data_IF_339190592522
#
_entry.id   IF_339190592522
#
_cell.length_a   1.000
_cell.length_b   1.000
_cell.length_c   1.000
_cell.angle_alpha   90.00
_cell.angle_beta   90.00
_cell.angle_gamma   90.00
#
_symmetry.space_group_name_H-M   'P 1'
#
loop_
_entity.id
_entity.type
_entity.pdbx_description
1 polymer ?
#
# COMPACT_ATOMS: atom_id res chain seq x y z
N UNK A 1 -12.94 1.30 -80.79
CA UNK A 1 -13.77 1.56 -79.43
C UNK A 1 -12.69 1.33 -78.30
N UNK A 2 -13.00 2.67 -77.19
CA UNK A 2 -13.76 3.91 -77.38
C UNK A 2 -13.25 4.47 -76.48
N UNK A 3 -12.21 5.74 -76.11
CA UNK A 3 -12.17 7.01 -75.63
C UNK A 3 -13.66 7.65 -74.69
N UNK A 4 -13.10 7.71 -73.11
CA UNK A 4 -13.94 8.27 -72.64
C UNK A 4 -12.71 9.15 -71.56
N UNK A 5 -12.82 10.42 -71.76
CA UNK A 5 -12.46 11.63 -71.23
C UNK A 5 -13.16 11.90 -69.87
N UNK A 6 -12.60 13.02 -69.11
CA UNK A 6 -12.92 14.54 -68.49
C UNK A 6 -13.57 13.76 -67.32
N UNK A 7 -13.66 15.07 -65.98
CA UNK A 7 -13.79 16.24 -66.16
C UNK A 7 -13.06 16.73 -64.80
N UNK A 8 -12.22 17.50 -64.22
CA UNK A 8 -11.90 18.16 -62.81
C UNK A 8 -12.79 18.80 -62.84
N UNK A 9 -13.35 19.25 -61.54
CA UNK A 9 -13.91 20.48 -60.60
C UNK A 9 -13.35 20.94 -59.49
N UNK A 10 -12.56 22.15 -59.95
CA UNK A 10 -12.14 23.12 -59.11
C UNK A 10 -13.67 24.09 -59.16
N UNK A 11 -13.73 24.27 -57.57
CA UNK A 11 -14.59 25.79 -57.30
C UNK A 11 -15.05 25.49 -55.73
N UNK A 12 -14.40 26.23 -54.94
CA UNK A 12 -14.24 27.85 -54.96
C UNK A 12 -14.55 28.11 -53.56
N UNK A 13 -13.20 29.27 -53.37
CA UNK A 13 -12.55 30.05 -52.37
C UNK A 13 -13.90 30.90 -52.24
N UNK A 14 -14.46 31.30 -51.01
CA UNK A 14 -15.49 32.04 -50.65
C UNK A 14 -14.69 33.00 -49.26
N UNK A 15 -14.94 34.37 -49.22
CA UNK A 15 -14.45 35.20 -48.62
C UNK A 15 -14.55 35.13 -46.82
N UNK A 16 -14.45 36.11 -46.23
CA UNK A 16 -14.37 36.09 -45.25
C UNK A 16 -15.83 37.28 -45.03
N UNK A 17 -16.17 37.54 -43.68
CA UNK A 17 -15.96 38.84 -43.01
C UNK A 17 -15.97 38.11 -41.31
N UNK A 18 -15.38 38.06 -40.27
CA UNK A 18 -15.00 39.97 -39.64
C UNK A 18 -15.90 40.30 -39.21
N UNK A 19 -16.70 39.96 -37.77
CA UNK A 19 -17.13 40.96 -37.21
C UNK A 19 -16.72 40.43 -35.81
N UNK A 20 -16.10 41.62 -35.15
CA UNK A 20 -15.70 41.76 -33.70
C UNK A 20 -17.03 41.96 -33.07
N UNK A 21 -17.97 42.06 -32.12
CA UNK A 21 -18.22 42.37 -30.74
C UNK A 21 -17.52 42.38 -29.31
N UNK A 22 -17.30 43.37 -28.88
CA UNK A 22 -16.85 43.46 -27.06
C UNK A 22 -18.19 43.51 -26.54
N UNK A 23 -18.18 43.19 -25.27
CA UNK A 23 -19.06 43.92 -24.09
C UNK A 23 -20.05 43.07 -23.24
N UNK A 24 -19.43 42.64 -22.26
CA UNK A 24 -19.47 43.43 -20.93
C UNK A 24 -19.82 42.62 -19.54
N UNK A 25 -18.89 43.69 -18.74
CA UNK A 25 -19.15 42.73 -17.10
C UNK A 25 -20.24 43.25 -16.74
N UNK A 26 -21.23 42.11 -16.05
CA UNK A 26 -22.68 42.26 -15.15
C UNK A 26 -22.18 41.61 -13.87
N UNK A 27 -21.48 42.53 -13.02
CA UNK A 27 -21.99 42.69 -11.58
C UNK A 27 -23.06 42.91 -10.89
N UNK A 28 -23.42 41.92 -10.11
CA UNK A 28 -24.67 42.11 -9.32
C UNK A 28 -24.49 41.12 -8.09
N UNK A 29 -24.98 41.13 -7.26
CA UNK A 29 -24.68 42.44 -5.60
C UNK A 29 -25.60 41.73 -4.77
N UNK A 30 -24.76 41.59 -3.71
CA UNK A 30 -25.42 41.09 -2.55
C UNK A 30 -26.71 41.32 -1.86
N UNK A 31 -27.10 40.08 -1.26
CA UNK A 31 -28.31 40.15 -0.04
C UNK A 31 -28.11 39.00 0.67
N UNK A 32 -27.25 39.00 2.04
CA UNK A 32 -27.73 39.36 3.25
C UNK A 32 -29.12 39.44 3.94
N UNK A 33 -28.60 38.23 4.40
CA UNK A 33 -29.30 37.94 5.96
C UNK A 33 -31.02 38.36 6.44
N UNK A 34 -31.71 37.71 6.83
CA UNK A 34 -31.47 37.73 8.23
C UNK A 34 -31.79 36.49 10.11
N UNK A 35 -31.44 36.89 10.52
CA UNK A 35 -31.71 36.60 11.88
C UNK A 35 -32.58 35.05 12.23
N UNK A 36 -32.82 34.27 13.64
CA UNK A 36 -32.18 34.26 14.82
C UNK A 36 -32.16 33.05 15.38
N UNK A 37 -31.46 32.75 16.38
CA UNK A 37 -32.13 33.00 17.84
C UNK A 37 -31.19 32.37 18.75
N UNK A 38 -31.14 33.04 19.91
CA UNK A 38 -30.41 32.99 21.10
C UNK A 38 -30.50 32.53 22.39
N UNK A 39 -30.12 31.22 22.60
CA UNK A 39 -30.73 30.78 24.07
C UNK A 39 -29.39 30.61 24.92
N UNK A 40 -29.80 31.19 26.02
CA UNK A 40 -29.07 31.31 27.24
C UNK A 40 -28.17 30.67 27.73
N UNK A 41 -27.05 30.45 27.98
CA UNK A 41 -26.26 29.45 29.17
C UNK A 41 -26.91 29.35 30.57
N UNK A 42 -26.99 28.74 31.25
CA UNK A 42 -26.94 27.92 32.73
C UNK A 42 -25.68 27.90 33.09
N UNK A 43 -25.52 28.46 34.25
CA UNK A 43 -24.13 28.28 35.49
C UNK A 43 -24.61 27.28 36.23
N UNK A 44 -23.63 26.45 36.71
CA UNK A 44 -23.47 25.28 37.73
C UNK A 44 -23.14 26.01 38.93
N UNK A 45 -23.68 26.02 40.07
CA UNK A 45 -22.95 26.46 41.22
C UNK A 45 -22.12 25.33 41.67
N UNK A 46 -21.02 25.71 42.72
CA UNK A 46 -19.72 24.45 43.35
C UNK A 46 -19.93 23.87 44.07
N UNK A 47 -20.19 22.56 44.68
CA UNK A 47 -20.10 21.90 45.74
C UNK A 47 -18.95 21.52 46.45
N UNK A 48 -18.51 21.46 47.54
CA UNK A 48 -17.61 21.52 48.71
C UNK A 48 -17.24 20.26 48.64
N UNK A 49 -15.98 19.45 48.81
CA UNK A 49 -15.44 18.94 49.99
C UNK A 49 -15.06 17.42 50.69
N UNK A 50 -14.09 16.95 50.22
CA UNK A 50 -13.08 15.93 51.17
C UNK A 50 -14.13 14.66 51.27
N UNK A 51 -12.99 13.89 51.18
CA UNK A 51 -12.50 12.88 52.69
C UNK A 51 -11.45 12.19 51.70
N UNK A 52 -10.29 11.45 52.72
CA UNK A 52 -9.34 11.16 52.86
C UNK A 52 -9.36 9.72 53.52
N UNK A 53 -8.53 8.95 52.94
CA UNK A 53 -8.43 7.70 53.75
C UNK A 53 -6.96 6.63 52.79
N UNK A 54 -5.78 6.42 53.51
CA UNK A 54 -5.02 5.95 54.28
C UNK A 54 -5.09 4.15 53.61
N UNK A 55 -4.00 3.87 52.99
CA UNK A 55 -2.92 3.36 53.50
C UNK A 55 -2.99 1.83 54.23
N UNK A 56 -2.47 1.05 53.41
CA UNK A 56 -1.31 -0.02 54.17
C UNK A 56 -1.07 -1.29 53.13
N UNK A 57 0.17 -1.32 52.72
CA UNK A 57 0.95 -2.55 53.05
C UNK A 57 1.03 -4.16 51.99
N UNK A 58 1.83 -3.91 51.64
CA UNK A 58 3.39 -4.61 51.58
C UNK A 58 3.28 -6.75 51.75
N UNK A 59 4.03 -7.26 51.05
CA UNK A 59 4.52 -8.53 50.87
C UNK A 59 3.46 -9.14 50.28
N UNK A 60 3.74 -10.08 49.50
CA UNK A 60 4.42 -11.55 48.95
C UNK A 60 4.72 -11.76 47.76
N UNK A 61 6.19 -11.64 48.22
CA UNK A 61 7.57 -11.61 47.05
C UNK A 61 8.55 -12.97 47.27
N UNK A 62 8.33 -14.50 47.63
CA UNK A 62 9.40 -15.04 48.63
C UNK A 62 8.80 -16.53 48.04
N UNK A 63 8.55 -17.21 47.10
CA UNK A 63 8.71 -18.36 46.95
C UNK A 63 9.44 -19.20 45.28
N UNK A 64 10.60 -19.61 46.24
CA UNK A 64 11.39 -19.92 44.94
C UNK A 64 10.69 -21.51 44.61
N UNK A 65 10.98 -21.72 43.31
CA UNK A 65 12.46 -22.29 42.60
C UNK A 65 12.32 -23.55 43.64
N UNK A 66 11.89 -25.12 42.91
CA UNK A 66 12.49 -26.54 43.01
C UNK A 66 12.60 -26.95 41.96
N UNK A 67 13.86 -27.18 41.05
CA UNK A 67 14.12 -28.32 39.84
C UNK A 67 13.61 -29.83 39.88
N UNK A 68 13.23 -29.90 38.88
CA UNK A 68 12.23 -31.71 38.48
C UNK A 68 12.11 -31.81 37.24
N UNK A 69 13.05 -31.94 36.36
CA UNK A 69 12.45 -32.38 34.95
C UNK A 69 11.16 -33.09 34.52
N UNK A 70 10.13 -31.66 34.43
CA UNK A 70 8.89 -32.39 34.07
C UNK A 70 7.89 -31.82 32.38
N UNK A 71 7.31 -32.16 32.21
CA UNK A 71 6.76 -31.86 30.93
C UNK A 71 6.29 -30.17 30.76
N UNK A 72 6.53 -29.81 29.45
CA UNK A 72 6.10 -27.98 29.29
C UNK A 72 4.94 -27.89 30.04
N UNK A 73 4.92 -26.64 30.69
CA UNK A 73 4.12 -26.19 31.54
C UNK A 73 3.10 -25.67 31.37
N UNK A 74 2.45 -25.54 30.13
CA UNK A 74 1.30 -25.07 28.97
C UNK A 74 0.46 -26.57 29.10
N UNK A 75 0.78 -27.62 28.80
CA UNK A 75 0.16 -29.14 29.20
C UNK A 75 -1.05 -29.00 29.84
N UNK A 76 -0.37 -28.61 31.14
CA UNK A 76 -1.16 -29.03 32.64
C UNK A 76 -2.05 -27.85 32.64
N UNK A 77 -2.42 -26.24 32.00
CA UNK A 77 -3.35 -25.42 31.55
C UNK A 77 -4.60 -25.82 30.76
N UNK A 78 -4.30 -26.99 29.68
CA UNK A 78 -4.71 -27.20 28.57
C UNK A 78 -5.95 -28.40 29.51
N UNK A 79 -5.59 -29.46 30.13
CA UNK A 79 -5.98 -30.15 31.11
C UNK A 79 -6.97 -29.89 32.24
N UNK A 80 -6.54 -28.88 32.55
CA UNK A 80 -7.53 -27.82 33.79
C UNK A 80 -8.56 -27.25 33.13
N UNK A 81 -8.28 -26.84 31.94
CA UNK A 81 -9.21 -25.80 31.18
C UNK A 81 -10.67 -26.89 30.67
N UNK A 82 -10.18 -28.36 30.33
CA UNK A 82 -11.03 -29.27 29.63
C UNK A 82 -10.97 -29.90 30.62
N UNK A 83 -11.12 -29.76 31.62
CA UNK A 83 -11.71 -30.96 33.08
C UNK A 83 -10.89 -32.14 32.75
N UNK A 84 -10.55 -32.38 32.26
CA UNK A 84 -10.00 -34.00 31.92
C UNK A 84 -9.09 -34.21 33.35
N UNK A 85 -10.02 -35.22 34.28
CA UNK A 85 -9.30 -35.55 35.25
C UNK A 85 -7.43 -35.97 34.95
N UNK A 86 -6.34 -36.59 36.05
CA UNK A 86 -5.51 -37.00 35.89
C UNK A 86 -5.55 -38.41 35.83
N UNK A 87 -6.39 -39.02 36.02
CA UNK A 87 -6.59 -40.36 35.79
C UNK A 87 -7.31 -40.95 34.30
N UNK A 88 -7.78 -39.83 33.76
CA UNK A 88 -8.05 -40.11 31.95
C UNK A 88 -7.22 -40.23 31.10
N UNK A 89 -6.34 -38.80 31.72
CA UNK A 89 -5.36 -38.84 30.61
C UNK A 89 -4.02 -39.91 30.82
N UNK A 90 -3.87 -40.67 31.49
CA UNK A 90 -3.17 -42.20 31.54
C UNK A 90 -3.90 -42.88 31.13
N UNK A 91 -4.98 -43.19 30.64
CA UNK A 91 -5.91 -43.94 30.09
C UNK A 91 -5.56 -43.69 28.24
N UNK A 92 -5.55 -42.77 27.84
CA UNK A 92 -5.62 -42.29 26.47
C UNK A 92 -4.04 -42.64 26.20
N UNK A 93 -3.21 -43.02 26.84
CA UNK A 93 -1.95 -43.44 26.70
C UNK A 93 -1.55 -44.39 26.54
N UNK A 94 -2.20 -45.25 26.93
CA UNK A 94 -2.05 -46.51 26.78
C UNK A 94 -3.05 -47.56 25.42
N UNK A 95 -3.59 -46.84 25.11
CA UNK A 95 -4.60 -47.40 23.45
C UNK A 95 -3.75 -47.26 22.18
N UNK A 96 -3.16 -46.77 22.21
CA UNK A 96 -1.99 -45.70 20.72
C UNK A 96 -1.68 -47.07 20.46
N UNK A 97 -0.67 -48.02 21.05
CA UNK A 97 0.15 -49.20 20.47
C UNK A 97 -0.46 -50.25 20.84
N UNK A 98 -1.05 -50.66 19.68
CA UNK A 98 -1.55 -52.65 19.89
C UNK A 98 -2.53 -52.78 18.80
N UNK A 99 -1.69 -53.51 17.89
CA UNK A 99 -2.26 -53.98 16.45
C UNK A 99 -2.62 -53.51 15.59
N UNK A 100 -2.20 -53.68 14.81
CA UNK A 100 -1.69 -55.19 13.46
C UNK A 100 -2.41 -55.77 12.58
N UNK A 101 -1.39 -56.08 11.59
CA UNK A 101 -2.36 -56.77 10.62
C UNK A 101 -1.92 -56.73 9.13
N UNK A 102 -0.96 -56.69 8.36
CA UNK A 102 -1.18 -57.46 7.35
C UNK A 102 -1.77 -57.60 6.41
N UNK A 103 -1.51 -56.43 5.09
CA UNK A 103 -2.18 -56.37 4.06
C UNK A 103 -1.04 -56.65 2.76
N UNK A 104 -0.59 -58.08 2.14
CA UNK A 104 0.05 -58.37 0.86
C UNK A 104 -0.80 -57.91 -0.22
N UNK A 105 -0.21 -56.76 -0.77
CA UNK A 105 -0.17 -56.17 -1.65
C UNK A 105 0.79 -55.97 -3.05
N UNK A 106 1.05 -57.19 -3.34
CA UNK A 106 1.56 -57.00 -5.38
C UNK A 106 2.49 -55.44 -5.34
N UNK A 107 3.37 -55.85 -6.16
CA UNK A 107 4.73 -55.92 -6.65
C UNK A 107 4.39 -55.00 -7.76
N UNK A 108 4.09 -53.72 -7.73
CA UNK A 108 4.22 -52.50 -8.42
C UNK A 108 5.99 -52.33 -8.33
N UNK A 109 6.72 -52.35 -9.60
CA UNK A 109 8.19 -52.08 -9.89
C UNK A 109 8.01 -50.62 -9.75
N UNK A 110 8.07 -49.79 -8.29
CA UNK A 110 8.61 -48.11 -8.39
C UNK A 110 9.91 -48.11 -8.84
N UNK A 111 9.84 -47.65 -10.09
CA UNK A 111 11.56 -46.73 -10.36
C UNK A 111 11.71 -45.97 -9.35
N UNK A 112 13.07 -46.53 -8.59
CA UNK A 112 13.92 -45.52 -7.44
C UNK A 112 13.92 -44.18 -8.51
N UNK A 113 12.91 -43.31 -8.37
CA UNK A 113 13.26 -41.65 -8.55
C UNK A 113 14.85 -41.80 -7.95
N UNK A 114 15.80 -41.30 -8.66
CA UNK A 114 16.67 -41.03 -8.20
C UNK A 114 17.05 -39.49 -7.51
N UNK A 115 16.42 -39.79 -6.12
CA UNK A 115 16.58 -38.53 -5.03
C UNK A 115 18.16 -37.87 -5.37
N UNK A 116 18.65 -37.85 -6.17
CA UNK A 116 19.74 -37.05 -6.17
C UNK A 116 19.97 -36.18 -5.20
N UNK A 117 20.96 -36.33 -4.24
CA UNK A 117 20.81 -35.10 -3.10
C UNK A 117 21.73 -33.70 -3.33
N UNK A 118 20.72 -32.97 -4.02
CA UNK A 118 20.95 -31.97 -4.61
C UNK A 118 21.20 -30.93 -2.89
N UNK A 119 22.82 -31.12 -2.76
CA UNK A 119 22.60 -29.96 -1.42
C UNK A 119 22.40 -28.88 -2.06
N UNK A 120 21.91 -28.24 -1.18
CA UNK A 120 21.39 -26.28 -1.39
C UNK A 120 22.75 -25.80 -1.40
N UNK A 121 22.83 -25.53 -2.64
CA UNK A 121 24.66 -25.26 -2.28
C UNK A 121 23.93 -23.29 -1.39
N UNK A 122 24.49 -23.54 -0.16
CA UNK A 122 24.71 -22.36 0.41
C UNK A 122 24.77 -20.95 -0.08
N UNK A 123 24.66 -20.07 -0.42
CA UNK A 123 24.91 -18.96 -0.84
C UNK A 123 24.15 -17.63 -0.20
N UNK A 124 25.44 -16.54 -0.29
CA UNK A 124 25.23 -15.34 0.61
C UNK A 124 24.42 -14.42 -0.92
N UNK A 125 23.45 -14.08 -0.12
CA UNK A 125 22.77 -12.98 -0.83
C UNK A 125 23.09 -11.64 -0.48
N UNK A 126 23.43 -10.09 -1.10
CA UNK A 126 23.82 -9.00 -0.63
C UNK A 126 22.45 -8.00 -1.26
N UNK A 127 22.24 -7.26 0.13
CA UNK A 127 21.38 -6.69 -0.09
C UNK A 127 21.59 -5.21 0.04
N UNK A 128 21.22 -3.89 -0.53
CA UNK A 128 21.63 -3.22 -0.39
C UNK A 128 20.24 -2.43 0.47
N UNK A 129 20.60 -1.78 1.85
CA UNK A 129 19.57 -0.71 2.18
C UNK A 129 19.84 0.34 2.84
N UNK A 130 19.20 1.47 3.03
CA UNK A 130 19.33 2.97 3.29
C UNK A 130 19.66 2.73 4.59
N UNK A 131 20.35 3.92 4.56
CA UNK A 131 20.86 4.59 6.16
C UNK A 131 21.65 5.41 6.03
N UNK A 132 21.09 6.73 7.36
CA UNK A 132 21.23 8.00 7.05
C UNK A 132 21.52 8.85 5.71
N UNK A 133 20.83 8.78 4.81
CA UNK A 133 21.46 9.20 3.47
C UNK A 133 22.14 8.82 2.72
N UNK A 134 22.91 7.28 3.31
CA UNK A 134 23.92 6.76 2.03
C UNK A 134 22.76 5.17 1.99
N UNK A 135 23.50 4.21 1.28
CA UNK A 135 22.91 2.52 1.12
C UNK A 135 24.41 1.76 1.97
N UNK A 136 23.79 1.05 2.85
CA UNK A 136 24.53 -0.09 3.00
C UNK A 136 24.56 -1.50 2.81
N UNK A 137 25.81 -2.40 2.56
CA UNK A 137 25.40 -3.47 2.57
C UNK A 137 25.31 -4.38 3.53
N UNK A 138 23.73 -5.38 3.13
CA UNK A 138 23.74 -6.36 4.20
C UNK A 138 23.76 -7.74 3.66
N UNK A 139 24.59 -8.55 4.36
CA UNK A 139 24.62 -9.83 3.70
C UNK A 139 24.14 -11.25 4.72
N UNK A 140 23.28 -11.80 3.94
CA UNK A 140 22.36 -12.59 4.44
C UNK A 140 22.57 -14.18 3.60
N UNK A 141 22.15 -15.33 4.12
CA UNK A 141 22.46 -16.82 3.81
C UNK A 141 20.91 -16.57 3.10
N UNK A 142 20.79 -17.36 1.60
CA UNK A 142 19.78 -17.67 1.11
C UNK A 142 18.67 -18.62 2.01
N UNK A 143 18.83 -18.84 3.38
CA UNK A 143 18.43 -20.08 4.19
C UNK A 143 17.80 -19.52 5.22
N UNK A 144 18.11 -17.81 5.15
CA UNK A 144 17.49 -17.26 6.41
C UNK A 144 16.31 -16.83 6.09
N UNK A 145 15.46 -17.15 7.17
CA UNK A 145 14.40 -16.66 7.20
C UNK A 145 13.59 -15.95 7.09
N UNK A 146 12.20 -15.21 7.32
CA UNK A 146 11.56 -13.81 6.84
C UNK A 146 11.85 -13.00 8.48
N UNK A 147 11.70 -13.37 9.36
CA UNK A 147 11.84 -12.95 10.66
C UNK A 147 13.39 -12.50 11.04
N UNK A 148 14.03 -13.69 10.53
CA UNK A 148 15.59 -13.14 10.35
C UNK A 148 15.79 -12.31 9.50
N UNK A 149 15.49 -12.15 8.14
CA UNK A 149 15.90 -11.12 7.92
C UNK A 149 15.06 -9.63 7.81
N UNK A 150 13.99 -9.58 8.67
CA UNK A 150 13.32 -8.31 9.27
C UNK A 150 14.47 -7.68 10.52
N UNK A 151 14.61 -8.94 11.01
CA UNK A 151 15.45 -8.06 12.29
C UNK A 151 17.16 -7.87 12.26
N UNK A 152 17.65 -8.42 10.77
CA UNK A 152 18.83 -7.99 10.36
C UNK A 152 18.90 -6.92 8.98
N UNK A 153 17.60 -6.30 8.74
CA UNK A 153 17.20 -5.25 8.68
C UNK A 153 17.32 -4.13 9.54
N UNK A 154 15.99 -4.32 10.93
CA UNK A 154 16.04 -3.61 11.73
C UNK A 154 17.73 -3.03 12.40
N UNK A 155 18.23 -4.23 12.68
CA UNK A 155 19.86 -3.79 12.87
C UNK A 155 20.96 -3.25 12.20
N UNK A 156 20.45 -3.00 11.25
CA UNK A 156 21.39 -2.53 9.88
C UNK A 156 20.90 -1.43 9.78
N UNK A 157 19.47 -0.70 9.46
CA UNK A 157 19.05 0.34 9.03
C UNK A 157 19.08 1.41 10.70
N UNK A 158 19.10 1.01 12.14
CA UNK A 158 18.90 1.66 13.24
C UNK A 158 17.50 2.13 13.37
N UNK A 159 16.30 1.23 12.76
CA UNK A 159 15.42 1.89 12.92
C UNK A 159 14.19 0.70 13.50
N UNK A 160 13.19 1.28 14.26
CA UNK A 160 12.14 0.14 15.13
C UNK A 160 11.54 -0.77 14.34
N UNK A 161 10.55 -1.55 14.67
CA UNK A 161 9.35 -2.56 13.85
C UNK A 161 8.46 -1.78 13.27
N UNK A 162 8.42 -0.48 13.23
CA UNK A 162 7.01 0.20 13.03
C UNK A 162 7.29 0.54 11.68
N UNK A 163 8.85 0.66 11.53
CA UNK A 163 8.96 1.43 10.04
C UNK A 163 9.26 0.41 9.03
N UNK A 164 9.24 -0.77 9.46
CA UNK A 164 9.43 -2.00 8.68
C UNK A 164 8.25 -2.47 7.92
N UNK A 165 6.92 -2.21 8.35
CA UNK A 165 5.80 -2.33 7.95
C UNK A 165 5.03 -2.53 6.54
N UNK A 166 6.33 -1.94 5.72
CA UNK A 166 5.98 -1.76 4.57
C UNK A 166 7.46 -1.76 3.87
N UNK A 167 8.75 -2.90 3.90
CA UNK A 167 9.33 -2.56 3.06
C UNK A 167 9.37 -2.96 1.09
N UNK A 168 9.67 -2.02 0.93
CA UNK A 168 9.72 -2.41 -0.68
C UNK A 168 10.93 -2.76 -1.30
N UNK A 169 11.08 -3.52 -1.94
CA UNK A 169 12.86 -3.71 -2.42
C UNK A 169 12.04 -4.04 -3.87
N UNK A 170 13.94 -3.59 -4.63
CA UNK A 170 13.29 -3.74 -6.22
C UNK A 170 14.97 -4.70 -6.44
N UNK A 171 14.79 -5.35 -7.19
CA UNK A 171 15.44 -6.92 -8.14
C UNK A 171 16.39 -5.68 -8.93
N UNK A 172 18.00 -5.76 -8.19
CA UNK A 172 18.63 -4.97 -9.56
C UNK A 172 18.87 -5.44 -10.70
N UNK A 173 18.81 -7.32 -11.09
CA UNK A 173 19.14 -8.25 -11.99
C UNK A 173 18.21 -7.74 -13.28
N UNK A 174 16.81 -7.23 -12.46
CA UNK A 174 15.57 -7.12 -13.84
C UNK A 174 16.10 -5.73 -14.56
N UNK A 175 15.92 -5.87 -15.99
CA UNK A 175 16.12 -4.80 -16.82
C UNK A 175 15.70 -3.54 -16.29
N UNK A 176 16.54 -2.14 -16.70
CA UNK A 176 16.13 -1.03 -16.03
C UNK A 176 14.81 -0.53 -16.98
N UNK A 177 14.75 -0.68 -17.85
CA UNK A 177 13.77 -0.42 -19.09
C UNK A 177 12.33 -1.29 -19.53
N UNK A 178 11.21 -1.49 -18.72
CA UNK A 178 10.87 -0.29 -18.26
C UNK A 178 11.35 0.06 -16.85
N UNK A 179 11.38 0.90 -15.66
CA UNK A 179 12.13 1.48 -14.23
C UNK A 179 11.51 0.60 -13.66
N UNK A 180 12.21 -0.45 -12.73
CA UNK A 180 11.13 -1.49 -11.98
C UNK A 180 10.54 -1.14 -11.00
N UNK A 181 9.53 -1.93 -10.49
CA UNK A 181 8.23 -1.24 -9.71
C UNK A 181 8.65 -1.83 -8.10
N UNK A 182 8.89 -1.19 -7.32
CA UNK A 182 9.25 -1.95 -6.12
C UNK A 182 8.19 -2.74 -5.86
N UNK A 183 8.17 -3.93 -5.35
CA UNK A 183 7.60 -5.15 -4.66
C UNK A 183 7.82 -4.90 -3.11
N UNK A 184 6.50 -5.11 -2.82
CA UNK A 184 6.30 -4.75 -1.20
C UNK A 184 6.72 -6.05 -0.59
N UNK A 185 7.06 -6.47 0.81
CA UNK A 185 7.22 -7.87 1.85
C UNK A 185 6.35 -7.90 2.71
N UNK A 186 5.02 -7.90 2.86
CA UNK A 186 4.57 -7.90 4.08
C UNK A 186 4.58 -9.26 4.97
N UNK A 187 4.95 -10.57 4.08
CA UNK A 187 4.38 -11.60 4.22
C UNK A 187 5.48 -12.61 4.72
N UNK A 188 5.22 -13.92 5.05
CA UNK A 188 6.79 -14.82 4.98
C UNK A 188 6.27 -15.72 3.32
N UNK A 189 5.37 -15.41 2.85
CA UNK A 189 5.14 -16.02 1.44
C UNK A 189 5.27 -14.92 0.52
N UNK A 190 5.65 -14.04 0.65
CA UNK A 190 6.23 -12.71 -0.47
C UNK A 190 8.00 -12.43 -0.27
N UNK A 191 8.40 -12.90 0.90
CA UNK A 191 9.74 -13.58 0.88
C UNK A 191 10.25 -14.70 1.02
N UNK A 192 9.46 -15.57 0.52
CA UNK A 192 9.60 -16.96 -0.20
C UNK A 192 9.97 -16.76 -1.61
N UNK A 193 8.16 -15.96 -2.12
CA UNK A 193 8.58 -15.92 -3.63
C UNK A 193 9.94 -14.55 -4.34
N UNK A 194 10.36 -13.71 -3.24
CA UNK A 194 11.50 -13.22 -3.51
C UNK A 194 12.59 -14.43 -3.67
N UNK A 195 13.31 -15.34 -2.45
CA UNK A 195 14.16 -16.58 -2.25
C UNK A 195 13.58 -17.20 -3.71
N UNK A 196 12.71 -17.61 -4.17
CA UNK A 196 12.61 -18.24 -5.07
C UNK A 196 12.58 -17.82 -6.87
N UNK A 197 12.27 -16.32 -6.92
CA UNK A 197 12.81 -15.52 -7.92
C UNK A 197 14.60 -15.14 -8.18
N UNK A 198 15.31 -15.37 -6.74
CA UNK A 198 16.53 -14.86 -6.97
C UNK A 198 16.93 -16.74 -7.06
N UNK A 199 16.46 -17.68 -6.72
CA UNK A 199 17.35 -18.79 -6.94
C UNK A 199 16.96 -19.20 -8.25
N UNK A 200 16.05 -18.90 -8.72
CA UNK A 200 15.77 -18.77 -10.86
C UNK A 200 16.72 -18.17 -11.38
N UNK A 201 16.86 -16.88 -11.05
CA UNK A 201 17.87 -16.27 -11.72
C UNK A 201 19.13 -16.63 -11.82
N UNK A 202 19.95 -17.09 -10.06
CA UNK A 202 21.05 -18.06 -10.04
C UNK A 202 21.27 -18.69 -10.80
N UNK A 203 20.30 -19.98 -10.65
CA UNK A 203 20.63 -21.25 -12.04
C UNK A 203 20.31 -20.69 -13.48
N UNK A 204 19.81 -19.65 -13.99
CA UNK A 204 19.70 -18.92 -15.00
C UNK A 204 21.35 -18.03 -15.64
N UNK A 205 22.01 -17.80 -14.42
CA UNK A 205 23.23 -17.42 -14.51
C UNK A 205 24.28 -18.17 -14.69
N UNK A 206 24.32 -19.41 -14.00
CA UNK A 206 25.23 -20.34 -13.87
C UNK A 206 24.99 -21.38 -15.21
N UNK A 207 23.86 -21.90 -15.70
CA UNK A 207 23.89 -22.70 -16.87
C UNK A 207 24.47 -21.30 -18.01
N UNK A 208 24.23 -19.71 -18.04
CA UNK A 208 24.63 -19.75 -19.23
C UNK A 208 26.42 -19.48 -18.96
N UNK A 209 26.99 -19.26 -17.70
CA UNK A 209 28.23 -19.56 -17.98
C UNK A 209 29.43 -20.67 -17.81
N UNK A 210 28.25 -22.14 -18.47
CA UNK A 210 28.86 -23.23 -18.48
C UNK A 210 29.09 -23.13 -20.20
N UNK A 211 28.22 -22.73 -20.76
CA UNK A 211 27.94 -22.31 -22.12
C UNK A 211 28.76 -20.61 -22.92
N UNK A 212 30.13 -20.85 -23.12
CA UNK A 212 30.43 -20.03 -23.81
C UNK A 212 29.79 -19.21 -25.12
N UNK A 213 29.22 -18.15 -24.90
CA UNK A 213 28.95 -17.24 -26.21
C UNK A 213 27.39 -17.12 -26.23
N UNK A 214 26.84 -16.02 -26.01
CA UNK A 214 25.70 -15.44 -26.33
C UNK A 214 24.92 -14.58 -25.47
N UNK A 215 25.06 -13.35 -25.93
CA UNK A 215 24.59 -12.25 -24.50
C UNK A 215 23.28 -11.90 -24.56
N UNK A 216 22.56 -13.35 -24.58
CA UNK A 216 20.97 -13.18 -24.33
C UNK A 216 20.68 -12.43 -23.42
N UNK A 217 19.45 -11.12 -23.46
CA UNK A 217 19.19 -10.75 -22.13
C UNK A 217 18.11 -11.35 -21.31
N UNK A 218 18.18 -12.07 -20.11
CA UNK A 218 17.53 -12.62 -19.03
C UNK A 218 16.01 -12.01 -19.38
N UNK A 219 15.39 -12.36 -19.66
CA UNK A 219 14.12 -12.10 -19.83
C UNK A 219 13.63 -13.47 -18.52
N UNK A 220 13.01 -12.97 -17.16
CA UNK A 220 12.08 -13.80 -16.16
C UNK A 220 11.44 -14.54 -17.50
N UNK A 221 11.23 -16.03 -17.22
CA UNK A 221 9.69 -16.70 -18.01
C UNK A 221 8.70 -15.67 -17.40
N UNK A 222 7.96 -15.67 -18.10
CA UNK A 222 7.21 -14.56 -18.36
C UNK A 222 6.49 -15.66 -17.07
N UNK A 223 6.06 -15.04 -15.78
CA UNK A 223 4.96 -16.40 -15.13
C UNK A 223 3.67 -16.75 -16.16
N UNK A 224 3.51 -17.95 -16.32
CA UNK A 224 2.39 -18.04 -17.10
C UNK A 224 1.14 -17.02 -16.23
N UNK A 225 0.60 -15.94 -17.17
CA UNK A 225 0.30 -15.16 -16.40
C UNK A 225 -0.94 -15.95 -15.77
N UNK A 226 -0.78 -15.56 -14.17
CA UNK A 226 -1.30 -16.22 -13.41
C UNK A 226 -3.08 -16.21 -13.40
N UNK A 227 -3.55 -17.72 -13.53
CA UNK A 227 -4.97 -17.45 -13.61
C UNK A 227 -5.47 -16.34 -13.87
N UNK A 228 -6.04 -15.40 -14.74
CA UNK A 228 -6.26 -14.12 -14.40
C UNK A 228 -7.94 -14.17 -13.26
N UNK A 229 -7.23 -13.73 -12.07
CA UNK A 229 -8.59 -14.14 -11.46
C UNK A 229 -10.01 -14.10 -11.75
N UNK A 230 -10.99 -14.76 -11.50
CA UNK A 230 -12.45 -14.95 -12.12
C UNK A 230 -13.23 -13.62 -12.11
N UNK A 231 -12.90 -12.54 -11.35
CA UNK A 231 -13.13 -11.53 -10.69
C UNK A 231 -12.49 -10.23 -11.94
N UNK A 232 -11.07 -10.37 -12.63
CA UNK A 232 -10.62 -9.41 -13.01
C UNK A 232 -11.01 -10.18 -15.09
N UNK A 233 -11.46 -11.73 -15.19
CA UNK A 233 -11.53 -12.07 -16.84
C UNK A 233 -13.26 -11.80 -16.77
N UNK A 234 -14.15 -11.49 -15.73
CA UNK A 234 -15.58 -10.77 -16.20
C UNK A 234 -15.24 -9.54 -16.53
N UNK A 235 -14.66 -8.59 -15.24
CA UNK A 235 -14.44 -7.29 -15.81
C UNK A 235 -13.57 -6.91 -17.72
N UNK A 236 -12.45 -7.72 -17.78
CA UNK A 236 -12.19 -7.86 -18.84
C UNK A 236 -13.70 -7.77 -20.51
N UNK A 237 -14.50 -8.26 -19.57
CA UNK A 237 -15.91 -8.85 -20.58
C UNK A 237 -16.75 -8.19 -20.58
N UNK A 238 -17.02 -7.68 -19.56
CA UNK A 238 -17.68 -6.17 -19.28
C UNK A 238 -17.27 -5.23 -20.04
N UNK A 239 -15.68 -4.87 -20.27
CA UNK A 239 -15.30 -3.83 -20.72
C UNK A 239 -15.45 -4.26 -22.52
N UNK A 240 -14.99 -4.88 -22.93
CA UNK A 240 -15.61 -5.69 -24.38
C UNK A 240 -16.85 -5.38 -24.87
N UNK A 241 -18.17 -6.17 -24.19
CA UNK A 241 -19.61 -5.90 -24.08
C UNK A 241 -19.82 -4.27 -24.21
N UNK A 242 -19.03 -3.11 -23.69
CA UNK A 242 -19.07 -1.75 -23.41
C UNK A 242 -18.83 -1.58 -24.62
N UNK A 243 -17.41 -1.87 -25.12
CA UNK A 243 -16.89 -1.45 -26.17
C UNK A 243 -17.85 -1.79 -27.79
N UNK A 244 -18.10 -2.95 -27.93
CA UNK A 244 -19.18 -3.36 -28.98
C UNK A 244 -20.93 -2.69 -28.95
N UNK A 245 -21.09 -2.30 -27.93
CA UNK A 245 -22.54 -1.59 -27.93
C UNK A 245 -22.37 -0.25 -27.82
N UNK A 246 -21.18 0.02 -27.46
CA UNK A 246 -20.85 1.78 -27.86
C UNK A 246 -20.15 2.13 -28.97
N UNK A 247 -20.21 1.32 -30.06
CA UNK A 247 -19.32 1.34 -30.82
C UNK A 247 -19.24 2.25 -32.53
N UNK A 248 -18.43 3.15 -32.26
CA UNK A 248 -18.89 4.41 -33.24
C UNK A 248 -18.29 4.28 -34.46
N UNK A 249 -19.19 4.44 -36.04
CA UNK A 249 -18.24 4.28 -36.95
C UNK A 249 -17.27 5.51 -37.59
N UNK A 250 -17.53 6.64 -36.87
CA UNK A 250 -16.60 8.12 -37.36
C UNK A 250 -15.30 7.21 -36.44
N UNK A 251 -15.01 6.34 -35.31
CA UNK A 251 -14.29 6.26 -34.87
C UNK A 251 -13.04 4.89 -34.96
N UNK A 252 -13.87 4.38 -36.34
CA UNK A 252 -13.49 2.88 -36.88
C UNK A 252 -13.65 1.92 -35.65
N UNK A 253 -15.41 2.26 -34.77
CA UNK A 253 -15.47 1.19 -34.11
C UNK A 253 -15.21 1.10 -32.67
N UNK A 254 -14.59 2.24 -32.38
CA UNK A 254 -14.24 2.16 -31.30
C UNK A 254 -15.53 2.88 -30.23
N UNK A 255 -15.00 2.60 -29.03
CA UNK A 255 -16.83 3.11 -28.00
C UNK A 255 -16.76 4.54 -28.21
N UNK A 256 -17.63 5.42 -28.33
CA UNK A 256 -18.18 7.02 -27.59
C UNK A 256 -19.15 7.43 -27.39
N UNK A 257 -19.15 8.23 -26.61
CA UNK A 257 -20.39 8.61 -26.05
C UNK A 257 -20.84 10.16 -26.90
N UNK A 258 -22.35 9.84 -28.05
CA UNK A 258 -22.64 10.80 -29.03
C UNK A 258 -23.14 11.87 -28.34
N UNK A 259 -22.90 12.90 -27.89
CA UNK A 259 -23.74 14.14 -27.49
C UNK A 259 -25.04 14.46 -28.49
N UNK A 260 -25.96 15.12 -27.72
CA UNK A 260 -27.16 15.72 -28.52
C UNK A 260 -26.95 16.61 -29.73
N UNK A 261 -25.89 17.71 -29.71
CA UNK A 261 -25.04 17.96 -31.46
C UNK A 261 -24.34 16.91 -31.95
N UNK A 262 -24.36 15.47 -32.16
CA UNK A 262 -23.64 15.02 -33.14
C UNK A 262 -22.18 15.42 -32.91
N UNK A 263 -21.54 15.85 -31.77
CA UNK A 263 -20.35 15.63 -30.83
C UNK A 263 -20.11 14.16 -30.34
N UNK A 264 -18.82 13.62 -30.76
CA UNK A 264 -18.32 12.39 -30.29
C UNK A 264 -17.42 12.66 -29.05
N UNK A 265 -17.62 11.81 -28.08
CA UNK A 265 -16.24 11.66 -26.93
C UNK A 265 -16.00 10.27 -26.91
N UNK A 266 -14.33 10.16 -27.33
CA UNK A 266 -14.56 8.34 -27.53
C UNK A 266 -13.57 8.04 -25.80
N UNK A 267 -14.25 7.04 -25.49
CA UNK A 267 -13.97 6.73 -24.32
C UNK A 267 -12.33 6.56 -23.89
N UNK A 268 -11.57 6.60 -23.41
CA UNK A 268 -10.41 6.27 -22.93
C UNK A 268 -10.27 4.82 -21.97
N UNK A 269 -9.33 3.94 -21.73
CA UNK A 269 -9.45 2.77 -21.13
C UNK A 269 -9.80 2.63 -19.49
N UNK A 270 -9.45 3.75 -19.11
CA UNK A 270 -9.37 4.30 -17.61
C UNK A 270 -11.21 4.44 -17.47
N UNK A 271 -12.05 4.80 -18.87
CA UNK A 271 -13.48 4.97 -18.73
C UNK A 271 -14.15 4.04 -18.87
N UNK A 272 -13.52 2.87 -19.41
CA UNK A 272 -14.45 1.86 -19.65
C UNK A 272 -13.73 0.54 -18.48
N UNK A 273 -12.78 1.15 -17.73
CA UNK A 273 -12.27 0.23 -16.56
C UNK A 273 -13.64 0.67 -15.42
N UNK A 274 -13.63 1.94 -15.49
CA UNK A 274 -14.51 2.50 -14.20
C UNK A 274 -15.63 2.30 -14.26
N UNK A 275 -16.29 2.43 -15.47
CA UNK A 275 -17.75 1.59 -16.02
C UNK A 275 -18.11 0.38 -16.07
N UNK A 276 -17.11 -0.57 -16.51
CA UNK A 276 -17.30 -1.73 -16.03
C UNK A 276 -17.23 -2.15 -14.70
N UNK A 277 -16.40 -1.83 -13.84
CA UNK A 277 -16.29 -1.68 -12.41
C UNK A 277 -18.15 -1.29 -11.74
N UNK A 278 -17.92 -0.33 -12.48
CA UNK A 278 -20.04 -0.08 -11.89
C UNK A 278 -20.71 -0.81 -12.32
N UNK A 279 -20.89 -1.58 -13.70
CA UNK A 279 -21.61 -2.58 -13.70
C UNK A 279 -21.26 -4.02 -12.87
N UNK A 280 -20.21 -3.88 -12.45
CA UNK A 280 -20.05 -5.39 -11.47
C UNK A 280 -20.01 -5.10 -10.49
N UNK A 281 -20.49 -3.98 -9.81
CA UNK A 281 -21.12 -3.95 -8.53
C UNK A 281 -22.74 -3.08 -8.63
N UNK A 282 -23.74 -3.48 -10.01
CA UNK A 282 -24.72 -3.11 -9.97
C UNK A 282 -25.32 -1.87 -10.25
N UNK A 283 -24.16 -1.45 -9.96
CA UNK A 283 -24.55 0.51 -9.62
C UNK A 283 -25.13 1.13 -11.06
N UNK A 284 -24.41 0.65 -12.53
CA UNK A 284 -24.60 0.70 -14.15
C UNK A 284 -25.23 -0.43 -14.60
N UNK A 285 -25.54 0.15 -15.79
CA UNK A 285 -25.95 -0.85 -16.88
C UNK A 285 -24.78 -0.31 -18.17
N UNK A 286 -24.81 -1.36 -19.41
CA UNK A 286 -23.99 -1.79 -20.09
C UNK A 286 -24.27 -0.09 -21.06
N UNK A 287 -25.89 -0.33 -21.07
CA UNK A 287 -26.89 1.23 -21.79
C UNK A 287 -26.71 2.38 -21.76
N UNK A 288 -26.08 2.73 -20.46
CA UNK A 288 -26.65 3.47 -19.83
C UNK A 288 -25.22 4.47 -19.02
N UNK A 289 -25.05 5.42 -19.69
CA UNK A 289 -23.54 5.75 -18.87
C UNK A 289 -23.71 6.54 -17.53
N UNK A 290 -22.58 6.14 -16.77
CA UNK A 290 -22.76 6.42 -15.25
C UNK A 290 -22.31 8.03 -15.27
N UNK A 291 -22.91 8.19 -14.31
CA UNK A 291 -22.76 10.17 -14.01
C UNK A 291 -21.49 10.30 -13.42
N UNK A 292 -20.87 8.87 -12.43
CA UNK A 292 -19.61 8.72 -12.17
C UNK A 292 -18.26 9.26 -13.42
N UNK A 293 -18.72 8.55 -14.63
CA UNK A 293 -17.64 8.88 -15.44
C UNK A 293 -17.42 10.83 -15.99
N UNK A 294 -18.45 11.97 -15.36
CA UNK A 294 -18.52 13.15 -15.82
C UNK A 294 -18.17 13.68 -17.07
N UNK A 295 -18.79 13.00 -18.53
CA UNK A 295 -18.00 12.65 -19.68
C UNK A 295 -18.06 13.92 -20.13
N UNK A 296 -19.17 15.30 -19.35
CA UNK A 296 -19.08 16.39 -19.85
C UNK A 296 -17.73 17.18 -19.35
N UNK A 297 -17.33 17.06 -18.42
CA UNK A 297 -16.44 17.72 -17.96
C UNK A 297 -14.92 17.22 -18.50
N UNK A 298 -14.78 15.70 -19.26
CA UNK A 298 -13.63 15.38 -19.54
C UNK A 298 -13.69 15.78 -21.44
N UNK A 299 -15.15 15.65 -21.86
CA UNK A 299 -15.29 16.75 -23.28
C UNK A 299 -14.33 18.13 -23.08
N UNK A 300 -14.52 18.45 -22.67
CA UNK A 300 -14.11 20.49 -22.33
C UNK A 300 -12.37 20.25 -22.05
N UNK A 301 -12.34 19.35 -21.28
CA UNK A 301 -10.67 18.97 -20.75
C UNK A 301 -9.69 19.02 -22.30
N UNK A 302 -10.87 17.36 -22.84
CA UNK A 302 -10.59 16.98 -24.48
C UNK A 302 -10.31 18.47 -25.69
N UNK A 303 -11.06 19.67 -25.69
CA UNK A 303 -11.25 19.95 -26.46
C UNK A 303 -10.10 21.07 -26.69
N UNK A 304 -9.80 21.63 -25.27
CA UNK A 304 -9.65 22.87 -24.52
C UNK A 304 -7.36 22.19 -25.19
N UNK A 305 -7.45 20.50 -24.74
CA UNK A 305 -6.15 19.88 -24.99
C UNK A 305 -5.80 19.84 -26.65
N UNK A 306 -6.79 19.29 -27.56
CA UNK A 306 -7.12 19.86 -29.02
C UNK A 306 -6.56 21.64 -29.20
N UNK A 307 -7.28 21.95 -28.95
CA UNK A 307 -7.22 23.66 -29.54
C UNK A 307 -5.67 23.93 -28.66
N UNK A 308 -4.95 23.24 -27.78
CA UNK A 308 -4.07 24.07 -27.67
C UNK A 308 -3.04 23.62 -28.33
N UNK A 309 -2.87 22.08 -29.04
CA UNK A 309 -1.92 21.50 -29.91
C UNK A 309 -2.26 22.34 -30.87
N UNK A 310 -3.30 22.50 -31.70
CA UNK A 310 -3.88 23.30 -33.01
C UNK A 310 -3.27 24.89 -33.10
N UNK A 311 -3.19 24.78 -31.83
CA UNK A 311 -2.62 26.64 -31.26
C UNK A 311 -1.13 26.83 -31.70
N UNK A 312 -0.62 25.64 -30.57
CA UNK A 312 0.82 25.10 -30.76
C UNK A 312 1.62 25.03 -32.40
N UNK A 313 0.60 24.57 -33.45
CA UNK A 313 0.74 24.65 -34.62
C UNK A 313 0.97 25.89 -35.40
N UNK A 314 0.09 26.71 -35.27
CA UNK A 314 -0.51 28.04 -36.03
C UNK A 314 0.24 29.25 -35.56
N UNK A 315 0.58 29.00 -34.12
CA UNK A 315 1.40 30.39 -33.99
C UNK A 315 3.07 30.52 -33.78
N UNK A 316 3.64 29.72 -34.97
CA UNK A 316 4.95 29.92 -35.81
C UNK A 316 5.99 30.23 -34.23
N UNK A 317 6.45 29.75 -33.91
CA UNK A 317 7.38 29.65 -32.83
C UNK A 317 7.77 28.26 -33.50
N UNK A 318 9.01 28.60 -34.49
CA UNK A 318 10.09 27.69 -34.70
C UNK A 318 10.44 27.06 -33.38
N UNK A 319 9.85 25.89 -33.01
CA UNK A 319 10.41 25.24 -32.61
C UNK A 319 11.30 24.10 -33.31
N UNK A 320 12.88 23.80 -33.10
CA UNK A 320 13.26 23.57 -34.41
C UNK A 320 13.02 22.46 -35.41
N UNK A 321 12.38 23.10 -36.02
CA UNK A 321 12.33 21.78 -37.67
C UNK A 321 14.25 20.44 -38.28
N UNK A 322 14.76 20.91 -37.32
CA UNK A 322 16.10 20.39 -37.38
C UNK A 322 16.30 18.87 -36.75
N UNK A 323 15.47 19.12 -36.18
CA UNK A 323 15.15 17.57 -34.65
C UNK A 323 14.39 16.38 -35.81
N UNK A 324 13.69 17.34 -36.88
CA UNK A 324 12.60 16.23 -37.47
C UNK A 324 13.42 15.89 -39.33
N UNK A 325 14.43 16.36 -39.41
CA UNK A 325 15.04 16.40 -41.19
C UNK A 325 16.51 15.98 -40.86
N UNK A 326 17.10 14.66 -41.03
CA UNK A 326 17.88 14.33 -41.57
C UNK A 326 19.39 14.13 -40.29
N UNK A 327 19.25 13.20 -39.67
CA UNK A 327 20.48 12.43 -38.83
C UNK A 327 20.99 11.52 -39.73
N UNK A 328 21.51 10.84 -40.67
CA UNK A 328 21.73 9.34 -40.93
C UNK A 328 22.14 8.81 -39.95
N UNK A 329 21.38 7.46 -39.80
CA UNK A 329 21.83 6.57 -38.71
C UNK A 329 23.01 5.84 -37.81
N UNK A 330 23.98 6.60 -38.81
CA UNK A 330 25.20 5.53 -38.17
C UNK A 330 25.99 6.70 -37.12
N UNK A 331 25.55 8.02 -36.55
CA UNK A 331 25.99 9.21 -35.90
C UNK A 331 25.74 8.69 -34.09
N UNK A 332 25.09 7.58 -33.72
CA UNK A 332 24.61 7.37 -32.39
C UNK A 332 26.10 6.52 -31.57
N UNK A 333 26.90 6.68 -31.93
CA UNK A 333 28.44 6.36 -31.35
C UNK A 333 29.07 6.98 -30.25
N UNK A 334 28.98 8.02 -30.02
CA UNK A 334 29.32 9.14 -29.02
C UNK A 334 28.84 9.05 -27.31
N UNK A 335 29.45 8.04 -26.24
CA UNK A 335 29.10 8.57 -25.01
C UNK A 335 28.92 9.66 -24.37
N UNK A 336 28.12 9.78 -23.36
CA UNK A 336 27.70 11.01 -23.02
C UNK A 336 28.79 11.93 -22.03
N UNK A 337 29.73 10.99 -21.50
CA UNK A 337 30.47 11.15 -20.66
C UNK A 337 32.06 12.41 -20.94
N UNK A 338 31.72 12.57 -22.11
CA UNK A 338 32.88 13.60 -23.14
C UNK A 338 32.91 14.67 -22.75
N UNK A 339 32.03 15.60 -22.11
CA UNK A 339 31.56 16.69 -21.97
C UNK A 339 31.56 17.12 -20.19
N UNK A 340 33.14 17.38 -19.94
CA UNK A 340 33.92 17.67 -18.64
C UNK A 340 33.39 19.39 -18.90
N UNK A 341 32.84 20.02 -18.15
CA UNK A 341 32.90 21.56 -18.65
C UNK A 341 34.59 21.71 -17.65
N UNK A 342 35.01 22.69 -17.47
CA UNK A 342 35.94 23.23 -17.31
C UNK A 342 35.56 23.94 -15.60
N UNK A 343 36.50 23.66 -14.52
CA UNK A 343 36.47 23.85 -13.53
C UNK A 343 35.87 25.62 -12.98
N UNK A 344 34.82 25.86 -11.98
CA UNK A 344 34.52 27.36 -10.81
C UNK A 344 34.96 26.93 -10.13
N UNK A 345 36.10 27.89 -9.21
CA UNK A 345 36.86 27.69 -8.33
C UNK A 345 36.30 27.89 -6.66
N UNK A 346 37.04 26.77 -5.64
CA UNK A 346 36.72 26.96 -4.55
C UNK A 346 36.48 27.97 -3.79
N UNK A 347 35.49 28.01 -3.23
CA UNK A 347 35.52 28.97 -2.01
C UNK A 347 35.23 28.09 -0.64
N UNK A 348 36.23 28.72 0.69
CA UNK A 348 36.73 28.21 1.92
C UNK A 348 35.21 28.61 2.74
N UNK A 349 34.42 27.72 3.22
CA UNK A 349 33.23 27.92 4.33
C UNK A 349 34.23 27.83 5.40
N UNK A 350 33.65 28.63 6.27
CA UNK A 350 34.27 28.74 7.85
C UNK A 350 32.61 28.12 8.84
N UNK A 351 33.21 27.89 9.63
CA UNK A 351 32.94 26.72 10.10
C UNK A 351 31.17 27.45 10.63
N UNK A 352 30.02 26.91 10.22
CA UNK A 352 28.91 26.63 10.54
C UNK A 352 27.96 26.39 12.28
N UNK A 353 27.50 27.28 12.13
CA UNK A 353 27.26 27.35 14.18
C UNK A 353 25.52 25.93 14.05
N UNK A 354 26.25 25.30 15.14
CA UNK A 354 25.22 23.55 14.90
C UNK A 354 23.91 24.87 15.59
N UNK A 355 22.46 24.02 14.94
CA UNK A 355 21.51 24.60 15.07
C UNK A 355 20.60 24.45 16.52
N UNK A 356 20.45 25.33 17.02
CA UNK A 356 19.90 25.27 18.69
C UNK A 356 18.59 24.10 18.46
N UNK A 357 18.63 23.14 19.22
CA UNK A 357 17.48 22.32 19.49
C UNK A 357 16.23 22.56 19.04
N UNK A 358 15.19 21.99 18.03
CA UNK A 358 14.25 22.73 17.70
C UNK A 358 13.11 22.22 19.00
N UNK A 359 11.91 23.55 19.06
CA UNK A 359 11.50 23.39 19.97
C UNK A 359 10.62 22.06 19.96
N UNK A 360 10.26 21.61 21.16
CA UNK A 360 9.40 20.19 21.25
C UNK A 360 8.00 20.73 20.17
N UNK A 361 8.35 19.86 19.48
CA UNK A 361 6.90 19.78 18.28
C UNK A 361 5.46 19.39 19.41
N UNK A 362 4.67 20.44 19.51
CA UNK A 362 3.42 20.24 20.19
C UNK A 362 2.52 18.91 19.83
N UNK A 363 2.65 18.11 20.85
CA UNK A 363 2.30 17.08 20.43
C UNK A 363 0.43 16.93 20.41
N UNK A 364 -0.08 16.70 18.90
CA UNK A 364 -1.51 16.52 19.00
C UNK A 364 -2.18 15.74 20.04
N UNK A 365 -1.68 14.46 20.53
CA UNK A 365 -2.25 13.36 21.24
C UNK A 365 -1.63 13.61 22.58
N UNK A 366 -2.25 13.19 23.72
CA UNK A 366 -2.08 12.78 25.03
C UNK A 366 -0.81 11.28 24.91
N UNK A 367 0.24 11.92 25.99
CA UNK A 367 0.51 10.18 26.21
C UNK A 367 -0.26 8.74 26.22
N UNK A 368 -0.17 7.55 26.24
CA UNK A 368 -1.07 6.65 26.40
C UNK A 368 -1.17 6.34 27.72
N UNK A 369 -0.24 6.44 28.49
CA UNK A 369 -0.44 6.24 30.14
C UNK A 369 -1.15 7.60 30.99
N UNK A 370 -0.91 8.83 30.60
CA UNK A 370 -1.27 9.36 31.08
C UNK A 370 -2.70 9.74 30.74
N UNK A 371 -3.18 9.26 29.70
CA UNK A 371 -4.18 9.01 29.05
C UNK A 371 -5.27 8.11 29.80
N UNK A 372 -4.66 6.89 30.07
CA UNK A 372 -5.35 5.43 30.67
C UNK A 372 -5.41 5.87 32.26
N UNK A 373 -4.72 6.46 32.91
CA UNK A 373 -4.98 7.56 34.23
C UNK A 373 -5.78 8.37 34.14
N UNK A 374 -6.46 8.71 33.39
CA UNK A 374 -7.40 10.30 33.15
C UNK A 374 -8.67 9.16 33.25
N UNK A 375 -8.56 8.04 32.47
CA UNK A 375 -9.96 7.33 32.21
C UNK A 375 -9.83 6.97 33.60
N UNK A 376 -9.11 6.29 34.45
CA UNK A 376 -9.39 5.91 36.06
C UNK A 376 -10.26 7.27 36.93
N UNK A 377 -9.86 8.54 36.28
CA UNK A 377 -10.28 9.37 37.72
C UNK A 377 -11.56 9.98 36.72
N UNK A 378 -12.20 9.56 35.94
CA UNK A 378 -13.70 9.76 35.17
C UNK A 378 -14.81 9.12 35.94
N UNK A 379 -16.04 9.79 36.66
CA UNK A 379 -16.59 9.32 37.01
C UNK A 379 -17.25 8.20 36.27
N UNK A 380 -17.69 8.77 35.03
CA UNK A 380 -18.24 7.90 33.99
C UNK A 380 -17.46 6.73 33.61
N UNK A 381 -16.44 7.06 33.15
CA UNK A 381 -15.55 5.85 32.59
C UNK A 381 -15.07 4.84 33.64
N UNK A 382 -14.73 5.43 34.57
CA UNK A 382 -14.25 4.51 36.05
C UNK A 382 -15.12 4.38 36.96
N UNK A 383 -16.72 3.82 36.42
CA UNK A 383 -17.60 3.79 37.45
C UNK A 383 -17.69 2.02 37.40
N UNK A 384 -17.42 1.44 36.40
CA UNK A 384 -17.46 -0.54 36.33
C UNK A 384 -15.75 -0.71 37.66
N UNK A 385 -15.37 0.33 38.19
CA UNK A 385 -14.09 -0.29 38.90
C UNK A 385 -13.05 -0.95 38.34
N UNK A 386 -13.19 -0.34 36.94
CA UNK A 386 -11.78 -0.80 36.14
C UNK A 386 -10.61 -0.40 36.16
N UNK A 387 -9.38 -0.56 36.90
CA UNK A 387 -8.22 0.00 36.75
C UNK A 387 -7.74 -0.45 35.05
N UNK A 388 -7.71 0.48 34.44
CA UNK A 388 -6.96 0.78 33.13
C UNK A 388 -5.95 1.02 33.08
N UNK A 389 -5.18 1.64 34.18
CA UNK A 389 -3.67 2.24 34.75
C UNK A 389 -2.32 0.92 34.63
N UNK A 390 -3.18 -0.01 34.83
CA UNK A 390 -2.15 -1.34 34.79
C UNK A 390 -1.83 -2.25 33.84
N UNK A 391 -2.61 -1.42 32.35
CA UNK A 391 -2.36 -1.71 31.30
C UNK A 391 -1.21 -1.02 30.45
N UNK A 392 -0.83 0.15 31.34
CA UNK A 392 0.22 1.41 30.69
C UNK A 392 1.65 0.67 30.44
N UNK A 393 2.07 -0.20 31.05
CA UNK A 393 2.91 -0.39 30.79
C UNK A 393 3.42 -1.73 29.83
N UNK A 394 2.57 -2.31 29.66
CA UNK A 394 1.89 -3.33 28.52
C UNK A 394 2.38 -2.78 26.91
N UNK A 395 1.06 -1.39 26.99
CA UNK A 395 1.19 -0.69 26.05
C UNK A 395 2.48 0.41 25.54
N UNK A 396 3.37 0.40 26.86
CA UNK A 396 4.81 0.80 26.46
C UNK A 396 5.61 -0.03 25.77
N UNK A 397 5.36 -1.03 26.37
CA UNK A 397 6.18 -2.48 25.76
C UNK A 397 6.01 -2.79 24.29
N UNK A 398 4.65 -2.53 24.01
CA UNK A 398 4.32 -3.17 22.50
C UNK A 398 4.75 -2.10 21.70
N UNK A 399 4.92 -0.40 22.36
CA UNK A 399 5.75 0.44 21.56
C UNK A 399 4.51 1.26 20.59
N UNK A 400 3.17 1.47 21.87
CA UNK A 400 1.90 2.16 21.75
C UNK A 400 2.31 3.45 22.98
N UNK A 401 2.99 4.23 22.23
CA UNK A 401 2.99 5.37 23.31
C UNK A 401 2.09 6.35 23.42
N UNK A 402 1.26 6.55 22.34
CA UNK A 402 0.03 8.04 21.86
C UNK A 402 -1.03 7.37 21.80
N UNK A 403 -2.12 7.79 22.07
CA UNK A 403 -3.48 7.80 21.83
C UNK A 403 -3.73 7.44 20.32
N UNK A 404 -3.08 8.64 19.48
CA UNK A 404 -3.18 7.75 17.94
C UNK A 404 -2.39 6.47 17.60
N UNK A 405 -1.35 6.45 18.11
CA UNK A 405 -1.02 4.74 17.79
C UNK A 405 -1.86 3.58 18.19
N UNK A 406 -3.20 3.67 19.29
CA UNK A 406 -4.01 3.58 19.67
C UNK A 406 -5.31 3.26 18.37
N UNK A 407 -5.07 4.12 17.86
CA UNK A 407 -6.51 4.36 16.92
C UNK A 407 -5.92 3.59 15.28
N UNK A 408 -4.80 3.44 15.37
CA UNK A 408 -4.34 2.65 14.18
C UNK A 408 -4.53 1.06 14.53
N UNK A 409 -4.89 0.44 15.99
CA UNK A 409 -4.87 -0.55 16.09
C UNK A 409 -6.22 -0.86 15.72
N UNK A 410 -6.86 -0.95 14.40
CA UNK A 410 -8.17 -1.29 13.34
C UNK A 410 -9.01 -2.70 14.20
N UNK A 411 -8.14 -3.57 14.88
CA UNK A 411 -8.80 -5.07 15.11
C UNK A 411 -8.71 -5.00 16.79
N UNK A 412 -10.21 -5.32 17.32
CA UNK A 412 -9.98 -5.02 18.71
C UNK A 412 -9.40 -6.72 18.99
N UNK A 413 -9.35 -7.75 18.32
CA UNK A 413 -8.75 -8.80 18.44
C UNK A 413 -7.40 -8.78 18.70
N UNK A 414 -6.87 -7.86 17.60
CA UNK A 414 -5.54 -7.46 17.64
C UNK A 414 -5.12 -7.16 19.19
N UNK A 415 -5.61 -6.23 19.84
CA UNK A 415 -5.40 -5.82 20.91
C UNK A 415 -6.19 -6.29 22.11
N UNK A 416 -6.76 -7.47 22.10
CA UNK A 416 -6.74 -8.31 23.17
C UNK A 416 -5.82 -8.92 23.23
N UNK A 417 -5.37 -10.00 22.49
CA UNK A 417 -4.01 -10.99 21.95
C UNK A 417 -3.00 -10.38 22.32
N UNK A 418 -2.43 -8.94 21.87
CA UNK A 418 -1.18 -7.95 22.47
C UNK A 418 -1.20 -8.02 23.59
N UNK A 419 -2.36 -7.51 24.49
CA UNK A 419 -2.59 -6.84 25.54
C UNK A 419 -3.10 -8.28 26.84
N UNK A 420 -3.36 -9.28 26.27
CA UNK A 420 -4.18 -10.32 27.27
C UNK A 420 -4.91 -9.40 28.41
N UNK A 421 -5.79 -9.18 27.49
CA UNK A 421 -7.16 -8.25 28.42
C UNK A 421 -8.53 -9.40 27.82
N UNK A 422 -9.32 -8.76 28.45
CA UNK A 422 -10.72 -8.97 28.24
C UNK A 422 -11.34 -8.83 27.44
N UNK A 423 -11.87 -8.96 25.99
CA UNK A 423 -12.97 -8.52 24.69
C UNK A 423 -13.38 -6.88 24.91
N UNK A 424 -14.33 -7.29 26.13
CA UNK A 424 -15.18 -6.40 26.58
C UNK A 424 -14.29 -4.82 27.00
N UNK A 425 -12.71 -4.92 27.69
CA UNK A 425 -12.28 -4.11 27.86
C UNK A 425 -11.43 -3.42 26.83
N UNK A 426 -10.97 -4.40 25.70
CA UNK A 426 -10.47 -3.90 24.89
C UNK A 426 -10.88 -2.84 24.06
N UNK A 427 -12.58 -3.25 23.68
CA UNK A 427 -13.65 -2.84 22.97
C UNK A 427 -13.73 -1.28 23.52
N UNK A 428 -13.93 -1.65 24.83
CA UNK A 428 -14.26 -0.05 26.14
C UNK A 428 -12.93 0.75 25.57
N UNK A 429 -12.22 0.48 25.70
CA UNK A 429 -10.58 1.00 25.09
C UNK A 429 -10.66 1.76 24.09
N UNK A 430 -10.70 1.07 22.89
CA UNK A 430 -11.28 1.61 21.53
C UNK A 430 -12.31 2.98 21.40
N UNK A 431 -12.89 2.46 21.86
CA UNK A 431 -14.23 3.13 21.76
C UNK A 431 -14.08 4.62 22.63
N UNK A 432 -14.00 4.61 23.68
CA UNK A 432 -13.20 5.77 24.06
C UNK A 432 -12.18 6.41 23.89
N UNK A 433 -11.12 5.83 23.35
CA UNK A 433 -10.08 6.36 22.42
C UNK A 433 -10.86 7.50 21.38
N UNK A 434 -11.53 6.72 20.51
CA UNK A 434 -12.19 7.14 19.32
C UNK A 434 -13.03 8.83 19.87
N UNK A 435 -13.83 8.76 21.04
CA UNK A 435 -14.67 9.21 21.61
C UNK A 435 -14.33 10.86 21.80
N UNK A 436 -12.31 10.09 22.57
CA UNK A 436 -11.59 11.28 23.02
C UNK A 436 -10.87 12.40 22.00
N UNK A 437 -10.57 11.32 21.05
CA UNK A 437 -10.13 12.50 19.40
C UNK A 437 -11.09 13.07 18.89
N UNK A 438 -12.40 12.58 18.78
CA UNK A 438 -13.28 13.22 18.38
C UNK A 438 -13.49 14.58 19.15
N UNK A 439 -13.57 14.55 20.39
CA UNK A 439 -13.78 16.08 21.07
C UNK A 439 -12.40 16.54 21.12
N UNK A 440 -11.24 16.34 21.03
CA UNK A 440 -10.25 17.07 20.70
C UNK A 440 -10.10 17.88 18.99
N UNK A 441 -10.87 17.39 18.07
CA UNK A 441 -11.08 17.32 16.89
C UNK A 441 -11.80 18.30 17.08
N UNK A 442 -13.18 18.53 17.61
CA UNK A 442 -14.07 19.20 17.68
C UNK A 442 -13.19 20.14 18.09
N UNK A 443 -12.81 20.62 19.62
CA UNK A 443 -11.76 21.90 20.36
C UNK A 443 -10.88 22.65 19.25
N UNK A 444 -10.24 22.18 18.46
CA UNK A 444 -9.65 22.56 17.44
C UNK A 444 -10.43 23.55 16.37
N UNK A 445 -11.50 23.36 15.76
CA UNK A 445 -12.38 24.12 14.89
C UNK A 445 -13.16 25.30 15.61
N UNK A 446 -13.32 24.81 16.88
CA UNK A 446 -14.05 26.66 17.89
C UNK A 446 -12.64 27.10 18.03
#
# INVERSE_FOLDING_TARGET
>A
MGDRRKAESRKSRAQRPNTGSRKAAGSTRKQQSPEKENTTRLKPKPLTKKQSMSSSDVDTAELLIGLGTARNPMDKVFDTVMGISPEESAAIDAEQYGGGSDDESDGQAFQADDHSDSKDEEYTIVYKVPFHNATQELKLSCTTTFVGFLTAVLRKMEVGVTHLSAIGYVALYKPKNPKPVPKLLETSEDYKSLMADITEYRKYYLKKKGGGGGGGRWLPATQPAAPLEASEQHKHELMAAIEKYHACQEHMGKACYVLTLGEHYQYMNNDLVIWATLIWCDLATVDTVPDQLKVEDKINKQKRAKNAVMQTQLNGGCGPMWLQMQMPPWMYGMPPWMMQAPGSGGISQLPVPVPSPSPPCKRKYPAITAWLQALDSNEDRGADGQNYKKYADTFSAVGIIQLDDLLNVESVEKLQELMQMNWGTAKQLIKFAQEDCKKKMKAHVD
#
